data_IF_183045490403
#
_entry.id   IF_183045490403
#
_cell.length_a   1.000
_cell.length_b   1.000
_cell.length_c   1.000
_cell.angle_alpha   90.00
_cell.angle_beta   90.00
_cell.angle_gamma   90.00
#
_symmetry.space_group_name_H-M   'P 1'
#
loop_
_entity.id
_entity.type
_entity.pdbx_description
1 polymer ?
#
# COMPACT_ATOMS: atom_id res chain seq x y z
N UNK A 1 12.25 9.11 -22.61
CA UNK A 1 12.85 8.92 -21.16
C UNK A 1 12.25 10.01 -20.27
N UNK A 2 11.34 10.85 -19.54
CA UNK A 2 11.49 11.37 -19.11
C UNK A 2 11.76 11.03 -17.61
N UNK A 3 13.62 12.12 -17.18
CA UNK A 3 13.33 12.36 -15.96
C UNK A 3 12.67 11.77 -14.77
N UNK A 4 12.92 10.61 -14.23
CA UNK A 4 12.06 10.11 -12.93
C UNK A 4 11.46 11.56 -12.14
N UNK A 5 12.50 12.45 -11.22
CA UNK A 5 12.84 13.55 -10.64
C UNK A 5 11.50 14.54 -11.07
N UNK A 6 11.75 14.89 -12.68
CA UNK A 6 11.09 15.67 -13.34
C UNK A 6 9.63 15.18 -13.51
N UNK A 7 9.47 13.86 -13.53
CA UNK A 7 8.10 13.53 -13.12
C UNK A 7 7.01 13.45 -12.10
N UNK A 8 8.09 12.98 -11.04
CA UNK A 8 7.67 13.32 -9.42
C UNK A 8 7.51 14.51 -9.12
N UNK A 9 8.49 15.87 -9.58
CA UNK A 9 8.32 16.97 -9.45
C UNK A 9 6.53 17.99 -10.28
N UNK A 10 6.88 17.12 -11.41
CA UNK A 10 5.03 17.41 -12.22
C UNK A 10 4.05 16.98 -11.47
N UNK A 11 4.42 15.94 -10.35
CA UNK A 11 3.44 15.22 -10.06
C UNK A 11 3.01 15.80 -8.54
N UNK A 12 3.88 15.98 -8.06
CA UNK A 12 3.79 16.97 -6.76
C UNK A 12 2.96 18.36 -7.25
N UNK A 13 3.32 18.76 -8.23
CA UNK A 13 3.09 20.48 -8.62
C UNK A 13 1.48 20.47 -8.55
N UNK A 14 0.70 19.26 -9.62
CA UNK A 14 -0.19 18.71 -10.05
C UNK A 14 -1.36 18.46 -9.21
N UNK A 15 -0.59 18.22 -7.76
CA UNK A 15 -1.32 17.43 -6.80
C UNK A 15 -1.69 18.50 -5.36
N UNK A 16 -1.10 19.73 -5.85
CA UNK A 16 -0.63 20.60 -4.87
C UNK A 16 0.49 20.51 -3.99
N UNK A 17 1.45 19.65 -3.65
CA UNK A 17 2.49 19.16 -3.01
C UNK A 17 3.95 19.47 -2.93
N UNK A 18 3.73 20.58 -4.06
CA UNK A 18 5.36 21.04 -4.81
C UNK A 18 6.57 21.51 -3.58
N UNK A 19 5.66 22.43 -2.75
CA UNK A 19 6.48 23.04 -1.99
C UNK A 19 6.69 22.51 -0.17
N UNK A 20 6.89 20.78 -0.30
CA UNK A 20 6.35 20.03 0.76
C UNK A 20 7.84 19.13 1.88
N UNK A 21 7.97 19.51 2.68
CA UNK A 21 8.80 18.79 3.57
C UNK A 21 8.79 17.40 2.78
N UNK A 22 9.89 16.68 2.65
CA UNK A 22 10.05 15.30 2.60
C UNK A 22 10.71 14.15 2.67
N UNK A 23 10.62 13.91 3.99
CA UNK A 23 11.10 13.18 4.46
C UNK A 23 10.78 10.68 3.47
N UNK A 24 11.96 10.36 3.74
CA UNK A 24 11.99 9.06 3.14
C UNK A 24 10.99 8.14 5.03
N UNK A 25 10.37 7.04 4.50
CA UNK A 25 9.61 5.77 5.39
C UNK A 25 10.85 5.13 5.01
N UNK A 26 10.24 4.01 5.84
CA UNK A 26 11.71 2.84 5.84
C UNK A 26 11.00 1.83 4.79
N UNK A 27 11.56 1.62 3.91
CA UNK A 27 11.41 1.02 2.56
C UNK A 27 10.91 -0.83 3.23
N UNK A 28 9.88 -1.23 2.18
CA UNK A 28 9.78 -2.37 2.45
C UNK A 28 10.54 -3.33 1.74
N UNK A 29 10.24 -4.84 1.01
CA UNK A 29 11.18 -5.72 0.35
C UNK A 29 10.86 -5.53 -0.79
N UNK A 30 9.86 -4.90 -1.46
CA UNK A 30 9.11 -4.13 -2.69
C UNK A 30 9.90 -3.05 -3.31
N UNK A 31 10.03 -3.19 -4.59
CA UNK A 31 10.44 -1.63 -5.41
C UNK A 31 10.05 -0.05 -5.21
N UNK A 32 8.90 -0.21 -4.60
CA UNK A 32 8.36 1.09 -4.11
C UNK A 32 9.17 1.63 -2.65
N UNK A 33 8.90 3.05 -2.75
CA UNK A 33 9.30 4.02 -1.98
C UNK A 33 8.53 5.04 -1.43
N UNK A 34 8.55 5.13 0.08
CA UNK A 34 7.62 5.76 0.90
C UNK A 34 8.17 7.07 1.15
N UNK A 35 7.78 8.16 1.03
CA UNK A 35 7.98 9.88 1.66
C UNK A 35 6.66 10.20 2.22
N UNK A 36 7.33 10.21 3.64
CA UNK A 36 6.21 11.74 4.26
C UNK A 36 5.86 12.77 3.60
N UNK A 37 5.57 13.70 3.03
CA UNK A 37 4.80 15.01 2.84
C UNK A 37 4.68 16.27 4.01
N UNK A 38 5.27 16.81 4.47
CA UNK A 38 4.98 17.76 5.36
C UNK A 38 4.43 18.93 4.95
N UNK A 39 3.25 19.96 4.82
CA UNK A 39 2.84 21.09 4.70
C UNK A 39 1.93 22.40 5.77
N UNK A 40 3.04 22.63 6.65
CA UNK A 40 2.54 22.83 8.15
C UNK A 40 2.09 21.90 8.84
N UNK A 41 0.41 21.79 8.92
CA UNK A 41 -0.11 21.03 9.69
C UNK A 41 -0.45 19.68 9.01
N UNK A 42 -0.34 19.78 7.41
CA UNK A 42 -0.82 19.22 6.53
C UNK A 42 0.09 17.68 6.24
N UNK A 43 -0.60 16.75 6.13
CA UNK A 43 0.27 15.74 5.88
C UNK A 43 -0.18 14.30 4.68
N UNK A 44 0.86 13.82 4.31
CA UNK A 44 0.88 12.79 2.97
C UNK A 44 1.56 12.04 2.65
N UNK A 45 1.01 10.69 2.32
CA UNK A 45 2.39 9.78 1.98
C UNK A 45 2.50 9.93 0.72
N UNK A 46 3.50 10.14 -0.13
CA UNK A 46 3.95 9.89 -1.29
C UNK A 46 4.42 8.64 -2.01
N UNK A 47 3.78 7.42 -2.77
CA UNK A 47 4.25 6.27 -2.81
C UNK A 47 4.73 6.77 -4.47
N UNK A 48 5.83 6.28 -5.06
CA UNK A 48 6.82 5.56 -5.79
C UNK A 48 7.22 4.68 -6.12
N UNK A 49 6.55 4.00 -7.01
CA UNK A 49 6.26 2.71 -7.82
C UNK A 49 6.62 2.45 -8.63
N UNK A 50 7.92 2.50 -9.75
CA UNK A 50 9.06 2.31 -10.66
C UNK A 50 7.74 1.17 -11.63
N UNK A 51 6.89 1.89 -12.66
CA UNK A 51 6.63 0.77 -13.15
C UNK A 51 6.87 -0.16 -13.77
N UNK A 52 8.39 0.11 -14.73
CA UNK A 52 9.41 -0.91 -15.24
C UNK A 52 9.98 -2.27 -14.19
N UNK A 53 9.44 -2.09 -12.54
CA UNK A 53 9.81 -3.07 -11.99
C UNK A 53 8.65 -3.72 -11.06
N UNK A 54 7.38 -3.81 -12.68
CA UNK A 54 6.48 -4.83 -12.13
C UNK A 54 5.35 -4.09 -11.09
N UNK A 55 5.52 -3.17 -10.51
CA UNK A 55 4.30 -2.61 -9.68
C UNK A 55 3.58 -2.00 -10.68
N UNK A 56 2.05 -2.40 -10.06
CA UNK A 56 0.54 -1.62 -10.82
C UNK A 56 0.13 -1.39 -9.55
N UNK A 57 0.45 0.22 -9.60
CA UNK A 57 -0.79 1.41 -8.53
C UNK A 57 -1.83 1.24 -8.62
N UNK A 58 -2.25 0.93 -9.73
CA UNK A 58 -3.91 1.06 -10.21
C UNK A 58 -4.61 -0.30 -9.68
N UNK A 59 -3.64 -1.39 -8.64
CA UNK A 59 -4.18 -2.42 -8.56
C UNK A 59 -4.33 -1.81 -6.87
N UNK A 60 -3.15 -1.30 -6.42
CA UNK A 60 -3.36 -0.77 -5.02
C UNK A 60 -4.63 0.14 -4.74
N UNK A 61 -4.71 1.47 -5.59
CA UNK A 61 -6.02 2.20 -5.60
C UNK A 61 -7.20 1.13 -5.79
N UNK A 62 -7.27 0.50 -6.02
CA UNK A 62 -8.63 -0.26 -6.72
C UNK A 62 -8.74 -1.03 -5.43
N UNK A 63 -8.03 -1.58 -4.71
CA UNK A 63 -8.40 -2.29 -3.21
C UNK A 63 -8.69 -1.65 -1.89
N UNK A 64 -7.73 -0.14 -2.33
CA UNK A 64 -7.92 0.61 -1.60
C UNK A 64 -9.08 1.40 -1.09
N UNK A 65 -9.75 1.57 -2.44
CA UNK A 65 -10.87 2.44 -3.12
C UNK A 65 -11.91 1.14 -2.27
N UNK A 66 -11.70 -0.21 -2.41
CA UNK A 66 -12.94 -0.85 -1.90
C UNK A 66 -12.80 -1.07 -0.64
N UNK A 67 -11.68 -1.12 0.23
CA UNK A 67 -12.08 -1.16 1.42
C UNK A 67 -12.74 0.05 2.00
N UNK A 68 -12.54 1.40 1.57
CA UNK A 68 -12.72 2.64 2.38
C UNK A 68 -14.39 2.28 1.99
N UNK A 69 -14.73 2.08 0.42
CA UNK A 69 -16.25 1.63 0.49
C UNK A 69 -16.94 0.92 1.14
N UNK A 70 -15.95 0.00 1.93
CA UNK A 70 -17.02 -1.10 2.61
C UNK A 70 -16.78 -0.20 4.16
N UNK A 71 -16.65 0.84 4.38
CA UNK A 71 -16.01 1.66 5.89
C UNK A 71 -14.97 1.30 6.61
N UNK A 72 -13.82 0.51 5.21
CA UNK A 72 -12.54 0.53 6.50
C UNK A 72 -11.75 1.68 6.67
N UNK A 73 -10.74 1.76 7.10
CA UNK A 73 -9.84 2.85 7.14
C UNK A 73 -8.28 2.26 6.51
N UNK A 74 -8.88 2.41 5.40
CA UNK A 74 -7.06 1.89 4.27
C UNK A 74 -7.20 4.19 3.67
N UNK A 75 -6.01 4.20 3.50
CA UNK A 75 -5.54 5.90 3.42
C UNK A 75 -6.26 5.97 2.44
N UNK A 76 -7.06 7.44 2.54
CA UNK A 76 -7.81 7.93 1.32
C UNK A 76 -6.55 8.47 0.43
N UNK A 77 -7.08 8.39 -1.38
CA UNK A 77 -6.24 8.42 -2.44
C UNK A 77 -6.00 10.19 -2.71
N UNK A 78 -5.43 10.74 -2.53
CA UNK A 78 -5.03 11.97 -3.07
C UNK A 78 -4.93 12.14 -4.51
N UNK A 79 -4.37 11.70 -5.10
CA UNK A 79 -3.94 11.68 -6.68
C UNK A 79 -3.14 10.32 -7.00
N UNK A 80 -3.10 10.21 -8.25
CA UNK A 80 -3.08 9.22 -8.84
C UNK A 80 -2.37 9.53 -10.56
N UNK A 81 -1.07 9.22 -10.34
CA UNK A 81 -0.56 8.69 -11.57
C UNK A 81 -0.36 7.50 -12.47
N UNK A 82 -0.97 6.72 -12.52
CA UNK A 82 -0.25 5.06 -13.04
C UNK A 82 0.25 4.94 -13.97
N UNK A 83 0.61 6.07 -14.98
CA UNK A 83 1.66 6.11 -16.12
C UNK A 83 3.17 5.87 -15.56
N UNK A 84 3.18 6.68 -14.52
CA UNK A 84 4.62 6.85 -14.04
C UNK A 84 4.54 6.43 -12.66
N UNK A 85 3.46 5.62 -12.20
CA UNK A 85 3.70 4.70 -10.51
C UNK A 85 4.00 5.91 -9.18
N UNK A 86 3.14 6.65 -9.34
CA UNK A 86 2.77 7.49 -8.01
C UNK A 86 1.58 7.77 -7.59
N UNK A 87 1.46 7.27 -6.57
CA UNK A 87 0.32 8.00 -5.68
C UNK A 87 1.08 8.70 -4.15
N UNK A 88 -0.41 9.40 -4.32
CA UNK A 88 -0.68 10.01 -3.22
C UNK A 88 -1.19 10.24 -1.92
N UNK A 89 -1.43 9.63 -1.24
CA UNK A 89 -1.79 9.44 -0.14
C UNK A 89 -2.31 9.69 1.39
N UNK A 90 -3.25 9.91 2.14
CA UNK A 90 -3.09 9.96 3.39
C UNK A 90 -2.30 9.50 4.21
N UNK A 91 -1.68 10.22 5.34
CA UNK A 91 -0.93 9.50 6.32
C UNK A 91 -1.58 9.48 7.62
N UNK A 92 -1.97 7.82 7.28
CA UNK A 92 -2.65 7.59 8.78
C UNK A 92 -1.63 7.71 10.31
N UNK A 93 -0.66 8.22 9.93
CA UNK A 93 0.51 8.11 11.57
C UNK A 93 1.55 7.49 12.03
N UNK A 94 1.96 7.11 13.25
CA UNK A 94 2.72 6.42 13.24
C UNK A 94 2.69 5.56 14.20
N UNK A 95 1.53 5.45 14.86
CA UNK A 95 1.04 4.62 16.12
C UNK A 95 0.68 3.00 15.40
N UNK A 96 1.61 2.47 15.04
CA UNK A 96 1.95 1.21 14.65
C UNK A 96 1.41 0.33 16.19
N UNK A 97 0.76 -0.70 15.57
CA UNK A 97 0.38 -1.49 17.14
C UNK A 97 1.82 -2.23 17.89
N UNK A 98 2.57 -2.34 17.17
CA UNK A 98 3.91 -2.66 17.45
C UNK A 98 4.73 -2.00 18.50
N UNK A 99 4.41 -0.78 18.09
CA UNK A 99 5.16 0.74 18.97
C UNK A 99 4.46 0.84 20.32
N UNK A 100 2.74 0.66 20.41
CA UNK A 100 1.60 0.74 21.01
C UNK A 100 1.87 -0.23 22.14
N UNK A 101 2.65 -1.60 21.83
CA UNK A 101 2.34 -2.48 22.52
C UNK A 101 3.42 -2.32 23.21
N UNK A 102 4.91 -1.83 23.22
CA UNK A 102 6.13 -1.37 23.40
C UNK A 102 5.82 -0.45 24.63
N UNK A 103 5.09 0.37 24.32
CA UNK A 103 5.08 1.68 25.29
C UNK A 103 3.44 1.59 26.55
N UNK A 104 2.51 0.23 26.05
CA UNK A 104 1.46 -0.07 26.73
C UNK A 104 0.86 -1.78 26.34
N UNK A 105 1.83 -2.69 27.54
CA UNK A 105 1.55 -3.74 26.72
C UNK A 105 -0.36 -4.20 26.68
N UNK A 106 -0.75 -3.26 27.97
CA UNK A 106 -2.34 -3.52 28.40
C UNK A 106 -3.34 -3.41 27.08
N UNK A 107 -2.75 -2.74 25.98
CA UNK A 107 -3.48 -2.65 24.78
C UNK A 107 -3.27 -3.89 23.88
N UNK A 108 -2.74 -4.78 23.92
CA UNK A 108 -2.72 -6.01 23.48
C UNK A 108 -4.08 -6.44 22.83
N UNK A 109 -4.82 -6.79 24.01
CA UNK A 109 -5.91 -7.65 23.72
C UNK A 109 -7.01 -6.73 22.94
N UNK A 110 -7.16 -5.63 23.41
CA UNK A 110 -8.10 -4.29 22.69
C UNK A 110 -7.65 -4.44 21.31
N UNK A 111 -6.16 -4.23 20.87
CA UNK A 111 -5.79 -3.87 19.84
C UNK A 111 -5.98 -4.93 18.69
N UNK A 112 -5.53 -6.24 19.17
CA UNK A 112 -5.56 -7.20 18.65
C UNK A 112 -7.05 -8.25 17.98
N UNK A 113 -8.16 -7.46 19.03
CA UNK A 113 -9.46 -7.64 18.92
C UNK A 113 -10.02 -6.64 17.65
N UNK A 114 -9.67 -5.57 17.80
CA UNK A 114 -10.33 -4.30 16.65
C UNK A 114 -9.51 -5.13 15.30
N UNK A 115 -8.56 -5.39 14.97
CA UNK A 115 -8.05 -6.24 13.83
C UNK A 115 -8.57 -7.76 13.36
N UNK A 116 -9.11 -8.51 14.29
CA UNK A 116 -9.50 -9.31 14.76
C UNK A 116 -11.06 -9.33 14.15
N UNK A 117 -11.89 -8.57 14.96
CA UNK A 117 -13.17 -8.21 14.35
C UNK A 117 -13.19 -7.61 12.70
N UNK A 118 -12.38 -6.67 12.34
CA UNK A 118 -11.62 -6.03 10.99
C UNK A 118 -11.87 -7.35 9.94
N UNK A 119 -11.21 -8.24 10.30
CA UNK A 119 -10.93 -9.69 9.17
C UNK A 119 -12.01 -10.40 9.16
N UNK A 120 -12.76 -10.35 10.59
CA UNK A 120 -13.89 -11.45 10.62
C UNK A 120 -15.25 -10.79 9.82
N UNK A 121 -15.00 -9.25 9.80
CA UNK A 121 -16.33 -8.38 8.98
C UNK A 121 -16.13 -8.58 7.73
N UNK A 122 -14.95 -8.58 7.28
CA UNK A 122 -14.15 -8.58 6.07
C UNK A 122 -13.90 -9.98 5.22
N UNK A 123 -13.83 -11.14 6.07
CA UNK A 123 -14.43 -12.30 5.30
C UNK A 123 -15.70 -12.82 4.88
N UNK A 124 -16.75 -11.87 5.75
CA UNK A 124 -18.18 -11.78 5.40
C UNK A 124 -18.25 -11.00 4.36
N UNK A 125 -17.66 -10.04 3.85
CA UNK A 125 -18.27 -9.48 2.40
C UNK A 125 -18.01 -10.07 1.12
N UNK A 126 -19.14 -9.73 0.49
CA UNK A 126 -18.75 -10.28 -1.37
C UNK A 126 -17.24 -10.17 -1.52
N UNK A 127 -16.51 -10.99 -2.40
CA UNK A 127 -15.08 -10.87 -2.59
C UNK A 127 -15.31 -10.17 -3.81
N UNK A 128 -14.57 -9.06 -3.88
CA UNK A 128 -14.86 -8.23 -5.51
C UNK A 128 -14.18 -8.66 -6.51
N UNK A 129 -15.33 -8.59 -8.01
CA UNK A 129 -14.31 -9.08 -8.82
C UNK A 129 -13.27 -9.09 -9.27
N UNK A 130 -12.33 -7.90 -9.25
CA UNK A 130 -11.01 -7.73 -9.27
C UNK A 130 -9.93 -8.67 -8.77
N UNK A 131 -10.42 -9.60 -7.54
CA UNK A 131 -9.66 -10.30 -6.64
C UNK A 131 -9.94 -11.89 -7.59
N UNK A 132 -8.62 -12.19 -8.09
CA UNK A 132 -8.51 -13.81 -8.79
C UNK A 132 -9.07 -14.71 -7.60
N UNK A 133 -9.89 -15.69 -7.61
CA UNK A 133 -10.35 -16.69 -6.80
C UNK A 133 -8.46 -17.20 -6.91
N UNK A 134 -8.29 -17.59 -5.71
CA UNK A 134 -7.74 -18.50 -5.47
C UNK A 134 -7.47 -20.71 -5.49
N UNK A 135 -8.33 -20.57 -6.58
CA UNK A 135 -8.71 -21.84 -6.46
C UNK A 135 -7.54 -22.86 -7.11
N UNK A 136 -8.02 -24.56 -7.07
CA UNK A 136 -7.11 -25.44 -7.37
C UNK A 136 -5.96 -24.87 -8.58
N UNK A 137 -6.64 -24.20 -9.81
CA UNK A 137 -5.46 -23.82 -10.94
C UNK A 137 -4.73 -22.85 -10.04
N UNK A 138 -5.01 -21.96 -9.65
CA UNK A 138 -4.46 -20.84 -9.55
C UNK A 138 -3.10 -20.96 -7.97
N UNK A 139 -3.68 -22.03 -7.15
CA UNK A 139 -2.79 -23.15 -6.08
C UNK A 139 -1.53 -24.00 -7.10
N UNK A 140 -1.69 -24.45 -7.76
CA UNK A 140 -0.71 -25.09 -8.39
C UNK A 140 0.22 -24.28 -9.06
N UNK A 141 -0.39 -23.38 -9.95
CA UNK A 141 0.35 -22.57 -10.60
C UNK A 141 1.47 -21.91 -9.28
N UNK A 142 0.88 -21.92 -8.39
CA UNK A 142 1.83 -21.04 -7.27
C UNK A 142 2.73 -21.69 -7.11
N UNK A 143 2.48 -22.94 -6.46
CA UNK A 143 3.08 -24.51 -6.28
C UNK A 143 4.03 -24.63 -6.97
N UNK A 144 4.00 -24.39 -8.46
CA UNK A 144 4.95 -24.88 -9.06
C UNK A 144 6.39 -24.09 -9.71
N UNK A 145 6.42 -23.01 -9.18
CA UNK A 145 7.55 -21.85 -8.88
C UNK A 145 8.90 -23.02 -7.51
N UNK A 146 8.20 -23.58 -6.67
CA UNK A 146 8.88 -24.19 -6.02
C UNK A 146 9.95 -25.31 -6.95
N UNK A 147 8.91 -25.79 -7.38
CA UNK A 147 9.91 -26.78 -8.51
C UNK A 147 10.58 -26.14 -9.39
N UNK A 148 10.36 -24.65 -10.12
CA UNK A 148 11.49 -24.36 -11.30
C UNK A 148 12.14 -23.47 -10.18
N UNK A 149 11.94 -22.94 -9.08
CA UNK A 149 13.12 -22.02 -8.46
C UNK A 149 14.12 -23.13 -7.63
N UNK A 150 13.77 -24.10 -7.11
CA UNK A 150 14.10 -24.54 -5.89
C UNK A 150 14.45 -25.82 -5.65
N UNK A 151 13.81 -26.37 -7.11
CA UNK A 151 14.02 -27.93 -7.53
C UNK A 151 14.69 -28.14 -9.07
N UNK A 152 15.07 -27.10 -9.48
CA UNK A 152 15.28 -27.08 -10.86
C UNK A 152 15.87 -28.38 -11.57
N UNK A 153 16.65 -29.39 -10.71
CA UNK A 153 17.49 -30.58 -11.05
C UNK A 153 16.68 -31.79 -10.86
N UNK A 154 15.39 -31.83 -10.47
CA UNK A 154 14.78 -33.42 -11.09
C UNK A 154 13.82 -33.56 -12.10
#
# INVERSE_FOLDING_TARGET
MTDRDTALAAFLSRSGWADTERRALAGDASARRYERLRRGAARAILMDAPPDRGEDVGRFARVDAWLRAQGYSAPHLFAEDASNGFLLLEDLGDDLFANLLLRDPALETALYAAATDFLADLGRRPVPDFVRPLDAPALTALLGWVGEWYMPAM
#
